data_IF_153959241919
#
_entry.id   IF_153959241919
#
_cell.length_a   1.000
_cell.length_b   1.000
_cell.length_c   1.000
_cell.angle_alpha   90.00
_cell.angle_beta   90.00
_cell.angle_gamma   90.00
#
_symmetry.space_group_name_H-M   'P 1'
#
loop_
_entity.id
_entity.type
_entity.pdbx_description
1 polymer ?
#
# COMPACT_ATOMS: atom_id res chain seq x y z
N UNK A 1 -15.67 -13.35 -52.02
CA UNK A 1 -14.16 -13.08 -51.09
C UNK A 1 -13.82 -11.63 -51.23
N UNK A 2 -13.28 -10.71 -50.40
CA UNK A 2 -12.79 -10.18 -50.28
C UNK A 2 -13.23 -8.92 -49.32
N UNK A 3 -11.90 -8.84 -48.22
CA UNK A 3 -11.90 -7.99 -46.91
C UNK A 3 -11.40 -8.58 -46.06
N UNK A 4 -10.25 -8.99 -45.75
CA UNK A 4 -9.69 -9.16 -44.80
C UNK A 4 -9.49 -8.62 -43.41
N UNK A 5 -8.88 -8.46 -42.28
CA UNK A 5 -9.13 -7.83 -41.37
C UNK A 5 -8.17 -6.88 -41.48
N UNK A 6 -8.06 -5.43 -41.35
CA UNK A 6 -7.18 -4.37 -41.14
C UNK A 6 -6.38 -4.36 -40.06
N UNK A 7 -5.30 -4.46 -40.27
CA UNK A 7 -4.16 -4.20 -39.53
C UNK A 7 -3.85 -3.26 -38.84
N UNK A 8 -3.50 -2.59 -37.24
CA UNK A 8 -3.34 -1.54 -36.84
C UNK A 8 -2.33 -1.87 -36.22
N UNK A 9 -1.37 -0.78 -36.66
CA UNK A 9 -0.13 -0.64 -35.72
C UNK A 9 -0.39 0.07 -34.55
N UNK A 10 0.45 0.10 -33.43
CA UNK A 10 0.16 0.68 -31.89
C UNK A 10 1.56 0.89 -31.55
N UNK A 11 2.32 0.28 -31.48
CA UNK A 11 4.16 -0.07 -31.15
C UNK A 11 4.37 -0.46 -31.87
N UNK A 12 4.38 -0.40 -33.03
CA UNK A 12 5.36 -0.71 -34.39
C UNK A 12 5.23 0.24 -35.73
N UNK A 13 6.87 0.28 -36.19
CA UNK A 13 6.46 1.13 -37.57
C UNK A 13 6.85 0.25 -38.68
N UNK A 14 6.28 -0.11 -40.02
CA UNK A 14 5.85 -0.77 -40.48
C UNK A 14 6.66 -0.30 -41.59
N UNK A 15 7.75 -1.12 -42.42
CA UNK A 15 8.85 -0.39 -43.55
C UNK A 15 8.14 -0.84 -44.70
N UNK A 16 7.25 -1.19 -45.01
CA UNK A 16 5.87 -1.52 -46.30
C UNK A 16 4.80 -0.32 -46.30
N UNK A 17 5.01 0.39 -47.61
CA UNK A 17 4.32 1.56 -47.88
C UNK A 17 2.93 1.46 -47.50
N UNK A 18 2.18 0.62 -48.02
CA UNK A 18 0.82 0.23 -47.69
C UNK A 18 0.21 -0.41 -46.65
N UNK A 19 1.36 -0.61 -45.39
CA UNK A 19 1.09 -1.02 -44.19
C UNK A 19 1.27 0.44 -43.18
N UNK A 20 1.93 1.04 -43.80
CA UNK A 20 1.78 2.90 -42.93
C UNK A 20 0.58 3.64 -42.77
N UNK A 21 -0.62 3.49 -43.41
CA UNK A 21 -1.57 3.60 -43.15
C UNK A 21 -2.49 3.35 -41.88
N UNK A 22 -2.00 2.02 -41.55
CA UNK A 22 -2.57 1.54 -40.56
C UNK A 22 -2.09 1.73 -39.09
N UNK A 23 -1.05 2.69 -39.07
CA UNK A 23 -0.16 3.08 -38.11
C UNK A 23 -1.24 4.21 -36.75
N UNK A 24 -1.67 3.93 -36.04
CA UNK A 24 -2.55 5.10 -35.27
C UNK A 24 -1.14 5.51 -34.16
N UNK A 25 -2.12 7.08 -34.14
CA UNK A 25 -1.61 8.04 -33.23
C UNK A 25 -1.47 7.45 -31.93
N UNK A 26 0.59 8.14 -31.80
CA UNK A 26 0.71 7.09 -30.43
C UNK A 26 -0.38 7.95 -29.23
N UNK A 27 -0.91 7.65 -28.62
CA UNK A 27 -1.81 8.02 -27.69
C UNK A 27 -1.09 9.16 -26.89
N UNK A 28 -1.42 10.80 -27.24
CA UNK A 28 -0.81 11.79 -26.39
C UNK A 28 -1.58 11.39 -24.98
N UNK A 29 -0.83 11.99 -23.81
CA UNK A 29 -1.98 11.79 -22.65
C UNK A 29 -2.51 13.08 -22.91
N UNK A 30 -3.60 12.89 -22.14
CA UNK A 30 -4.68 14.23 -22.12
C UNK A 30 -3.80 15.09 -20.98
N UNK A 31 -4.02 16.38 -21.84
CA UNK A 31 -3.59 17.37 -21.21
C UNK A 31 -4.14 17.84 -19.94
N UNK A 32 -3.52 17.92 -18.67
CA UNK A 32 -4.30 18.38 -17.72
C UNK A 32 -5.97 18.43 -17.09
N UNK A 33 -6.83 17.34 -17.02
CA UNK A 33 -8.00 17.79 -16.62
C UNK A 33 -8.14 18.54 -14.78
N UNK A 34 -8.41 19.85 -15.44
CA UNK A 34 -8.92 20.54 -14.09
C UNK A 34 -9.46 19.88 -13.48
N UNK A 35 -9.27 20.06 -11.38
CA UNK A 35 -10.00 19.37 -10.17
C UNK A 35 -11.45 20.11 -9.99
N UNK A 36 -11.90 19.14 -10.75
CA UNK A 36 -13.87 19.67 -10.38
C UNK A 36 -13.84 18.45 -9.37
N UNK A 37 -14.57 18.84 -8.01
CA UNK A 37 -15.00 18.24 -7.24
C UNK A 37 -16.76 17.27 -7.55
N UNK A 38 -16.91 16.66 -7.09
CA UNK A 38 -17.87 16.25 -7.19
C UNK A 38 -17.99 14.36 -5.92
N UNK A 39 -18.61 14.76 -4.97
CA UNK A 39 -19.05 13.88 -3.60
C UNK A 39 -19.96 12.86 -4.55
N UNK A 40 -19.68 11.57 -4.59
CA UNK A 40 -21.11 10.24 -4.21
C UNK A 40 -20.08 8.96 -3.82
N UNK A 41 -20.81 8.60 -3.05
CA UNK A 41 -20.67 7.81 -1.54
C UNK A 41 -20.34 5.96 -2.95
N UNK A 42 -19.56 5.60 -1.49
CA UNK A 42 -19.70 3.83 -0.97
C UNK A 42 -19.09 3.27 -2.23
N UNK A 43 -18.14 3.75 -3.23
CA UNK A 43 -17.10 2.39 -3.78
C UNK A 43 -16.24 2.66 -2.71
N UNK A 44 -15.45 1.54 -2.18
CA UNK A 44 -14.13 0.84 -1.93
C UNK A 44 -13.50 0.66 -3.17
N UNK A 45 -12.79 2.13 -3.86
CA UNK A 45 -11.95 2.12 -4.28
C UNK A 45 -10.58 1.71 -3.97
N UNK A 46 -9.97 -0.05 -3.81
CA UNK A 46 -9.02 -0.38 -4.01
C UNK A 46 -8.25 -0.02 -5.14
N UNK A 47 -7.70 1.67 -4.57
CA UNK A 47 -7.20 2.35 -5.40
C UNK A 47 -5.75 1.54 -5.00
N UNK A 48 -5.40 0.88 -6.03
CA UNK A 48 -4.17 -0.06 -6.11
C UNK A 48 -3.11 1.33 -6.61
N UNK A 49 -2.64 1.64 -6.14
CA UNK A 49 -1.69 2.38 -6.00
C UNK A 49 -0.35 1.98 -6.67
N UNK A 50 -0.55 2.01 -8.13
CA UNK A 50 0.31 1.70 -9.54
C UNK A 50 1.60 2.75 -9.09
N UNK A 51 1.78 2.95 -8.11
CA UNK A 51 3.02 4.11 -8.41
C UNK A 51 4.12 2.77 -7.69
N UNK A 52 5.61 2.67 -8.19
CA UNK A 52 6.32 2.26 -7.97
C UNK A 52 6.89 2.17 -6.61
N UNK A 53 6.40 1.28 -5.71
CA UNK A 53 6.28 1.25 -4.35
C UNK A 53 8.05 1.10 -4.10
N UNK A 54 8.34 1.47 -3.01
CA UNK A 54 9.82 0.67 -2.30
C UNK A 54 10.02 -0.67 -2.19
N UNK A 55 10.86 -0.80 -2.64
CA UNK A 55 11.44 -2.44 -3.07
C UNK A 55 10.71 -3.23 -1.54
N UNK A 56 11.12 -2.64 -0.64
CA UNK A 56 10.70 -3.42 0.51
C UNK A 56 9.18 -3.23 1.30
N UNK A 57 8.57 -2.35 0.38
CA UNK A 57 6.62 -2.09 1.32
C UNK A 57 6.38 -3.26 1.14
N UNK A 58 6.49 -4.55 0.62
CA UNK A 58 5.95 -5.90 0.55
C UNK A 58 6.60 -6.36 2.49
N UNK A 59 7.82 -6.32 2.16
CA UNK A 59 8.65 -6.52 3.30
C UNK A 59 7.59 -5.89 5.12
N UNK A 60 7.88 -4.56 4.71
CA UNK A 60 7.17 -3.84 5.86
C UNK A 60 5.70 -3.99 6.50
N UNK A 61 5.27 -4.93 4.98
CA UNK A 61 3.25 -4.85 5.37
C UNK A 61 3.35 -6.19 5.93
N UNK A 62 4.41 -7.49 5.68
CA UNK A 62 4.19 -8.22 6.02
C UNK A 62 4.76 -8.87 7.02
N UNK A 63 5.50 -8.21 7.37
CA UNK A 63 6.49 -8.32 9.00
C UNK A 63 5.74 -7.31 9.85
N UNK A 64 5.01 -6.20 9.59
CA UNK A 64 4.36 -5.41 10.58
C UNK A 64 3.15 -6.11 11.09
N UNK A 65 2.32 -7.15 10.65
CA UNK A 65 1.51 -8.11 11.26
C UNK A 65 1.97 -9.20 12.62
N UNK A 66 3.21 -9.77 12.12
CA UNK A 66 4.04 -10.23 12.72
C UNK A 66 4.47 -9.59 14.13
N UNK A 67 5.34 -8.33 13.86
CA UNK A 67 5.71 -7.37 14.90
C UNK A 67 4.47 -6.90 15.77
N UNK A 68 3.42 -7.17 15.32
CA UNK A 68 2.09 -6.21 15.88
C UNK A 68 1.69 -7.46 17.37
N UNK A 69 1.96 -8.44 16.77
CA UNK A 69 1.48 -9.77 17.25
C UNK A 69 2.18 -10.11 18.32
N UNK A 70 3.57 -9.95 17.68
CA UNK A 70 4.68 -10.20 19.00
C UNK A 70 4.51 -9.21 20.69
N UNK A 71 4.27 -7.74 19.85
CA UNK A 71 4.33 -6.56 20.85
C UNK A 71 3.43 -6.64 21.83
N UNK A 72 2.30 -6.81 21.06
CA UNK A 72 1.21 -7.27 22.10
C UNK A 72 1.24 -8.37 23.22
N UNK A 73 1.93 -9.32 23.17
CA UNK A 73 2.42 -10.70 23.96
C UNK A 73 3.46 -10.36 24.66
N UNK A 74 4.85 -9.14 23.96
CA UNK A 74 6.01 -8.32 25.12
C UNK A 74 4.96 -7.25 26.16
N UNK A 75 4.07 -6.39 25.92
CA UNK A 75 3.57 -5.89 26.79
C UNK A 75 2.85 -6.89 27.64
N UNK A 76 2.06 -7.85 27.22
CA UNK A 76 1.30 -8.49 28.26
C UNK A 76 2.27 -9.20 29.02
N UNK A 77 3.70 -9.63 28.91
CA UNK A 77 4.49 -10.55 29.60
C UNK A 77 5.44 -9.42 30.44
N UNK A 78 5.54 -8.36 30.33
CA UNK A 78 5.83 -6.43 31.02
C UNK A 78 4.82 -6.20 31.64
N UNK A 79 3.92 -6.61 31.82
CA UNK A 79 2.64 -6.31 33.02
C UNK A 79 2.76 -7.30 34.02
N UNK A 80 2.53 -8.40 33.45
CA UNK A 80 2.86 -9.35 34.29
C UNK A 80 3.22 -9.69 35.26
N UNK A 81 5.19 -9.59 34.71
CA UNK A 81 6.17 -9.35 35.56
C UNK A 81 6.19 -7.95 36.26
N UNK A 82 5.50 -6.73 35.95
CA UNK A 82 5.58 -5.88 36.81
C UNK A 82 4.07 -6.39 38.00
N UNK A 83 3.46 -6.77 37.64
CA UNK A 83 2.48 -7.77 38.67
C UNK A 83 3.20 -8.45 39.77
N UNK A 84 4.03 -8.95 39.66
CA UNK A 84 5.14 -10.00 40.42
C UNK A 84 6.02 -9.42 41.19
N UNK A 85 6.60 -8.13 40.49
CA UNK A 85 7.17 -7.50 41.22
C UNK A 85 6.92 -6.60 42.04
N UNK A 86 5.89 -6.12 41.79
CA UNK A 86 4.91 -5.33 42.69
C UNK A 86 4.65 -6.07 43.75
N UNK A 87 3.88 -6.98 43.70
CA UNK A 87 3.50 -8.03 44.84
C UNK A 87 4.71 -8.40 45.69
N UNK A 88 5.77 -8.58 45.07
CA UNK A 88 6.52 -8.95 46.07
C UNK A 88 7.74 -7.88 46.82
N UNK A 89 7.60 -6.39 46.29
CA UNK A 89 8.07 -5.45 46.83
C UNK A 89 7.51 -4.62 47.66
N UNK A 90 6.15 -4.40 47.33
CA UNK A 90 5.23 -3.66 48.11
C UNK A 90 5.21 -2.14 48.02
N UNK A 91 3.62 -2.51 47.46
CA UNK A 91 3.25 -0.50 46.99
C UNK A 91 3.99 0.11 46.42
N UNK A 92 5.25 0.93 46.63
CA UNK A 92 5.88 1.95 46.70
C UNK A 92 6.30 2.37 44.86
N UNK A 93 7.00 1.04 44.82
CA UNK A 93 7.76 0.54 42.84
C UNK A 93 6.58 0.62 42.15
N UNK A 94 5.36 0.19 41.97
CA UNK A 94 4.26 0.16 41.15
C UNK A 94 4.30 0.56 40.51
N UNK A 95 3.27 2.29 41.06
CA UNK A 95 2.83 3.18 40.48
C UNK A 95 3.72 3.76 38.98
N UNK A 96 5.44 4.01 39.37
CA UNK A 96 6.11 4.26 38.96
C UNK A 96 6.54 3.72 37.49
N UNK A 97 6.51 2.24 37.62
CA UNK A 97 6.40 1.13 36.48
C UNK A 97 5.14 0.97 35.44
N UNK A 98 4.09 1.25 36.08
CA UNK A 98 3.18 1.40 35.14
C UNK A 98 3.12 2.07 34.37
N UNK A 99 3.28 3.62 35.03
CA UNK A 99 3.21 4.48 34.25
C UNK A 99 4.06 4.69 33.01
N UNK A 100 5.53 4.30 33.38
CA UNK A 100 6.94 4.00 32.44
C UNK A 100 6.03 3.24 30.82
N UNK A 101 5.77 1.83 31.23
CA UNK A 101 4.69 1.09 30.31
C UNK A 101 3.78 1.92 29.25
N UNK A 102 3.06 2.55 30.01
CA UNK A 102 2.00 2.92 29.29
C UNK A 102 2.05 4.59 28.45
N UNK A 103 3.34 5.24 28.69
CA UNK A 103 4.24 6.54 28.12
C UNK A 103 4.82 6.04 26.65
N UNK A 104 4.63 4.75 25.73
CA UNK A 104 5.72 4.32 24.88
C UNK A 104 5.03 3.89 23.81
#
# INVERSE_FOLDING_TARGET
>A
REGGPVLKFRNYKPKAEDLKEGVLPKASAPKELDVGKAEDGGKVEVKLDVAPKKPNWDLKRDVAKKLAKLERRTQQAIVEMIKEKVAQSGDDGGASLAAAVSAK
#
